data_IF_501641728798
#
_entry.id   IF_501641728798
#
_cell.length_a   1.000
_cell.length_b   1.000
_cell.length_c   1.000
_cell.angle_alpha   90.00
_cell.angle_beta   90.00
_cell.angle_gamma   90.00
#
_symmetry.space_group_name_H-M   'P 1'
#
loop_
_entity.id
_entity.type
_entity.pdbx_description
1 polymer ?
#
# COMPACT_ATOMS: atom_id res chain seq x y z
N UNK A 1 5.04 -30.59 -18.55
CA UNK A 1 4.28 -29.40 -18.03
C UNK A 1 4.00 -29.48 -17.28
N UNK A 2 4.95 -28.24 -16.17
CA UNK A 2 4.25 -27.68 -14.69
C UNK A 2 3.50 -26.79 -14.45
N UNK A 3 2.68 -26.47 -13.22
CA UNK A 3 2.11 -25.48 -13.60
C UNK A 3 2.49 -24.13 -13.97
N UNK A 4 3.57 -23.90 -13.72
CA UNK A 4 4.35 -22.51 -14.46
C UNK A 4 4.09 -23.06 -15.82
N UNK A 5 3.94 -23.73 -16.52
CA UNK A 5 4.25 -24.07 -18.13
C UNK A 5 2.48 -23.69 -18.58
N UNK A 6 1.55 -24.21 -17.52
CA UNK A 6 -0.14 -23.83 -18.00
C UNK A 6 -0.07 -22.47 -17.62
N UNK A 7 0.60 -21.84 -16.25
CA UNK A 7 0.22 -20.42 -16.21
C UNK A 7 0.65 -19.92 -17.78
N UNK A 8 1.72 -20.78 -17.92
CA UNK A 8 2.45 -18.94 -18.75
C UNK A 8 1.48 -19.43 -20.50
N UNK A 9 1.27 -20.28 -20.56
CA UNK A 9 0.53 -20.83 -22.00
C UNK A 9 -0.63 -19.78 -21.53
N UNK A 10 -1.89 -19.88 -20.65
CA UNK A 10 -2.72 -19.38 -20.36
C UNK A 10 -2.80 -17.48 -21.38
N UNK A 11 -1.76 -17.38 -20.39
CA UNK A 11 -1.20 -15.82 -20.45
C UNK A 11 -0.52 -15.28 -21.79
N UNK A 12 -0.29 -16.38 -22.89
CA UNK A 12 0.27 -16.16 -23.83
C UNK A 12 -0.90 -15.75 -24.66
N UNK A 13 -2.14 -16.50 -24.50
CA UNK A 13 -3.32 -16.03 -24.99
C UNK A 13 -4.18 -14.95 -25.08
N UNK A 14 -3.77 -14.28 -23.94
CA UNK A 14 -4.61 -13.02 -23.99
C UNK A 14 -4.02 -12.20 -24.36
N UNK A 15 -4.27 -11.04 -24.84
CA UNK A 15 -4.19 -10.25 -26.12
C UNK A 15 -3.69 -8.94 -25.39
N UNK A 16 -2.36 -9.14 -24.86
CA UNK A 16 -1.45 -8.33 -23.63
C UNK A 16 -0.30 -8.07 -24.19
N UNK A 17 0.10 -6.89 -24.81
CA UNK A 17 1.05 -6.66 -25.99
C UNK A 17 2.48 -6.82 -25.18
N UNK A 18 2.85 -7.13 -23.86
CA UNK A 18 3.95 -7.02 -23.57
C UNK A 18 4.19 -8.43 -21.80
N UNK A 19 3.33 -8.94 -21.58
CA UNK A 19 3.14 -9.68 -20.23
C UNK A 19 3.11 -8.40 -18.85
N UNK A 20 2.91 -7.01 -19.71
CA UNK A 20 3.16 -6.03 -18.27
C UNK A 20 2.12 -6.30 -17.21
N UNK A 21 0.70 -6.49 -17.52
CA UNK A 21 -0.44 -6.78 -15.95
C UNK A 21 0.10 -7.84 -15.64
N UNK A 22 0.83 -9.09 -16.53
CA UNK A 22 1.08 -10.42 -15.62
C UNK A 22 1.95 -9.86 -14.89
N UNK A 23 3.35 -9.31 -14.96
CA UNK A 23 4.62 -8.72 -14.55
C UNK A 23 4.01 -7.78 -12.66
N UNK A 24 3.49 -6.45 -13.30
CA UNK A 24 2.34 -6.05 -12.45
C UNK A 24 1.74 -6.68 -11.26
N UNK A 25 0.98 -7.29 -12.01
CA UNK A 25 0.13 -8.14 -10.55
C UNK A 25 1.13 -9.28 -9.70
N UNK A 26 1.91 -9.96 -10.58
CA UNK A 26 3.08 -10.73 -9.69
C UNK A 26 3.51 -10.14 -9.06
N UNK A 27 4.07 -8.73 -9.10
CA UNK A 27 5.07 -7.72 -8.05
C UNK A 27 3.94 -7.56 -7.38
N UNK A 28 2.94 -6.87 -7.26
CA UNK A 28 1.83 -6.36 -6.72
C UNK A 28 1.61 -7.74 -5.28
N UNK A 29 1.45 -8.87 -5.82
CA UNK A 29 1.02 -9.91 -5.04
C UNK A 29 2.23 -9.96 -3.84
N UNK A 30 3.34 -10.39 -4.52
CA UNK A 30 4.48 -10.50 -3.61
C UNK A 30 4.99 -9.01 -2.84
N UNK A 31 4.49 -8.17 -3.06
CA UNK A 31 5.13 -6.80 -2.67
C UNK A 31 4.15 -6.65 -1.40
N UNK A 32 5.46 -6.48 -0.39
CA UNK A 32 5.18 -6.23 1.09
C UNK A 32 6.01 -5.38 1.80
N UNK A 33 5.74 -4.21 2.47
CA UNK A 33 5.73 -3.00 2.86
C UNK A 33 6.96 -3.75 4.19
N UNK A 34 8.28 -3.45 3.74
CA UNK A 34 9.86 -3.34 4.52
C UNK A 34 9.58 -3.18 5.68
N UNK A 35 10.25 -3.95 7.24
CA UNK A 35 10.53 -2.92 8.30
C UNK A 35 10.94 -1.85 8.27
N UNK A 36 10.65 -0.90 9.10
CA UNK A 36 10.79 0.62 8.95
C UNK A 36 10.86 1.68 7.86
N UNK A 37 10.27 0.83 7.02
CA UNK A 37 10.00 1.61 5.03
C UNK A 37 8.81 2.60 6.14
N UNK A 38 9.20 3.90 5.15
CA UNK A 38 8.08 4.87 5.66
C UNK A 38 6.66 4.52 4.81
N UNK A 39 5.61 4.88 5.15
CA UNK A 39 4.36 5.05 4.00
C UNK A 39 4.44 5.80 2.77
N UNK A 40 5.18 6.45 2.68
CA UNK A 40 5.73 7.59 1.70
C UNK A 40 6.28 6.29 0.41
N UNK A 41 7.43 6.15 0.77
CA UNK A 41 8.13 5.55 0.32
C UNK A 41 7.67 4.55 -0.33
N UNK A 42 7.12 3.60 0.42
CA UNK A 42 5.99 2.27 0.10
C UNK A 42 4.85 2.76 -0.78
N UNK A 43 4.21 3.65 -0.68
CA UNK A 43 2.66 4.16 -1.40
C UNK A 43 3.50 4.51 -2.77
N UNK A 44 4.92 5.19 -2.64
CA UNK A 44 5.33 5.42 -4.16
C UNK A 44 5.72 4.09 -5.44
N UNK A 45 5.82 3.42 -4.21
CA UNK A 45 6.68 1.76 -5.28
C UNK A 45 5.20 1.09 -5.65
N UNK A 46 4.38 0.81 -4.61
CA UNK A 46 2.83 0.40 -4.72
C UNK A 46 2.05 0.94 -5.88
N UNK A 47 2.51 2.62 -6.08
CA UNK A 47 1.63 3.32 -7.68
C UNK A 47 2.06 2.83 -8.78
N UNK A 48 3.62 2.94 -8.98
CA UNK A 48 4.16 2.44 -9.47
C UNK A 48 4.06 1.39 -10.27
N UNK A 49 4.36 0.24 -9.68
CA UNK A 49 4.11 -1.31 -9.93
C UNK A 49 2.04 -1.00 -10.53
N UNK A 50 1.21 -0.57 -10.14
CA UNK A 50 -0.17 -0.19 -10.35
C UNK A 50 -0.68 0.43 -10.93
N UNK A 51 0.50 1.34 -11.70
CA UNK A 51 -0.05 2.01 -12.99
C UNK A 51 0.07 1.37 -14.11
N UNK A 52 0.65 0.04 -14.09
CA UNK A 52 1.22 -1.00 -14.89
C UNK A 52 0.29 -1.87 -15.40
N UNK A 53 -0.94 -1.62 -14.56
CA UNK A 53 -2.32 -2.44 -14.71
C UNK A 53 -3.07 -1.55 -16.46
N UNK A 54 -3.95 -2.49 -17.11
CA UNK A 54 -4.06 -1.74 -18.28
C UNK A 54 -5.89 -1.84 -18.11
N UNK A 55 -6.29 -2.10 -16.39
CA UNK A 55 -7.83 -2.16 -16.85
C UNK A 55 -7.84 -1.02 -15.31
N UNK A 56 -8.79 -0.15 -15.29
CA UNK A 56 -9.11 0.50 -14.13
C UNK A 56 -10.08 -0.15 -13.17
N UNK A 57 -9.10 -0.36 -11.86
CA UNK A 57 -9.84 -0.74 -11.15
C UNK A 57 -10.13 0.14 -9.68
N UNK A 58 -11.66 -0.58 -9.16
CA UNK A 58 -12.07 0.34 -8.40
C UNK A 58 -11.34 0.93 -7.31
N UNK A 59 -11.56 2.11 -6.68
CA UNK A 59 -10.24 2.18 -5.86
C UNK A 59 -10.35 2.04 -4.22
N UNK A 60 -11.79 1.89 -4.01
CA UNK A 60 -11.77 0.94 -2.59
C UNK A 60 -11.19 -0.32 -2.70
N UNK A 61 -11.31 -1.43 -3.70
CA UNK A 61 -10.24 -2.32 -4.03
C UNK A 61 -8.70 -2.38 -4.22
N UNK A 62 -8.66 -1.06 -4.76
CA UNK A 62 -7.11 -0.79 -4.66
C UNK A 62 -5.98 -0.22 -3.69
N UNK A 63 -7.43 0.13 -2.50
CA UNK A 63 -7.02 0.73 -1.32
C UNK A 63 -7.11 -0.50 -0.26
N UNK A 64 -8.00 -1.95 -0.45
CA UNK A 64 -7.58 -2.93 0.51
C UNK A 64 -6.60 -3.70 -0.14
N UNK A 65 -5.95 -4.21 -1.47
CA UNK A 65 -5.13 -4.63 -2.03
C UNK A 65 -3.83 -3.73 -1.56
N UNK A 66 -3.45 -2.54 -1.25
CA UNK A 66 -2.59 -1.22 -0.80
C UNK A 66 -2.15 -1.99 0.84
N UNK A 67 -3.63 -1.28 1.70
CA UNK A 67 -3.65 -1.89 3.12
C UNK A 67 -2.89 -3.27 3.22
N UNK A 68 -3.56 -4.62 2.40
CA UNK A 68 -2.93 -5.79 2.66
C UNK A 68 -1.25 -5.80 2.07
N UNK A 69 -0.75 -5.34 1.45
CA UNK A 69 0.82 -5.16 1.60
C UNK A 69 1.35 -4.33 2.74
N UNK A 70 0.69 -3.71 3.40
CA UNK A 70 1.34 -2.35 4.34
C UNK A 70 1.42 -3.44 5.58
N UNK A 71 2.60 -2.90 6.80
CA UNK A 71 3.07 -3.35 7.82
C UNK A 71 1.34 -3.26 9.06
N UNK A 72 1.40 -4.27 9.62
CA UNK A 72 0.75 -4.44 11.14
C UNK A 72 0.20 -2.91 11.55
N UNK A 73 1.63 -1.86 11.73
CA UNK A 73 0.89 -0.14 12.12
C UNK A 73 0.19 0.31 11.26
N UNK A 74 0.38 0.15 10.36
CA UNK A 74 -0.45 1.07 9.02
C UNK A 74 -2.06 0.57 9.01
N UNK A 75 -1.84 -1.01 8.90
CA UNK A 75 -3.30 -1.41 8.83
C UNK A 75 -3.57 -0.93 10.22
N UNK A 76 -3.33 -1.40 11.22
CA UNK A 76 -3.70 -0.76 12.52
C UNK A 76 -4.38 1.07 12.64
N UNK A 77 -3.90 1.52 11.84
CA UNK A 77 -4.80 3.30 11.59
C UNK A 77 -5.96 2.80 10.86
N UNK A 78 -6.40 2.45 10.06
CA UNK A 78 -7.54 1.97 9.23
C UNK A 78 -8.82 1.40 9.53
N UNK A 79 -8.68 0.70 11.19
CA UNK A 79 -9.82 -0.06 11.98
C UNK A 79 -11.26 0.61 11.25
N UNK A 80 -12.25 -0.35 11.24
CA UNK A 80 -13.44 -0.03 10.92
C UNK A 80 -14.12 0.93 10.84
N UNK A 81 -14.01 2.25 11.53
CA UNK A 81 -14.73 3.18 11.68
C UNK A 81 -13.72 4.33 10.63
N UNK A 82 -12.61 4.44 10.45
CA UNK A 82 -11.65 5.25 9.33
C UNK A 82 -11.03 5.03 8.37
N UNK A 83 -11.64 3.75 7.64
CA UNK A 83 -11.46 3.53 6.21
C UNK A 83 -11.37 4.12 5.20
N UNK A 84 -10.06 4.38 4.42
CA UNK A 84 -9.97 5.37 3.32
C UNK A 84 -11.36 4.99 1.96
N UNK A 85 -12.05 5.61 1.80
CA UNK A 85 -12.64 6.20 0.52
C UNK A 85 -12.03 6.51 -0.34
N UNK A 86 -11.20 7.30 -0.71
CA UNK A 86 -10.36 7.48 -1.87
C UNK A 86 -8.88 7.36 -1.91
N UNK A 87 -7.52 7.85 -2.82
CA UNK A 87 -6.61 7.61 -2.43
C UNK A 87 -6.09 9.22 -1.92
N UNK A 88 -6.35 10.75 -2.03
CA UNK A 88 -6.50 11.43 -1.53
C UNK A 88 -7.31 11.26 -0.03
N UNK A 89 -8.27 10.44 0.16
CA UNK A 89 -8.20 10.77 1.86
C UNK A 89 -7.32 9.62 2.33
N UNK A 90 -7.03 8.51 2.02
CA UNK A 90 -5.95 8.02 2.52
C UNK A 90 -4.82 8.60 2.65
N UNK A 91 -4.45 9.30 1.86
CA UNK A 91 -3.27 10.24 1.98
C UNK A 91 -3.08 11.23 2.98
N UNK A 92 -4.26 11.63 3.28
CA UNK A 92 -5.06 13.08 4.10
C UNK A 92 -4.94 12.16 5.42
N UNK A 93 -5.88 10.95 5.39
CA UNK A 93 -5.66 10.08 7.26
C UNK A 93 -4.37 9.77 7.38
N UNK A 94 -3.52 9.33 6.79
CA UNK A 94 -1.88 9.03 7.40
C UNK A 94 -1.35 10.38 7.79
N UNK A 95 -1.66 11.51 7.15
CA UNK A 95 -0.92 12.68 7.15
C UNK A 95 -1.69 13.47 8.36
N UNK A 96 -2.66 12.68 8.63
CA UNK A 96 -3.06 13.65 10.08
C UNK A 96 -3.14 12.70 11.17
N UNK A 97 -3.06 11.56 11.14
CA UNK A 97 -2.48 10.86 11.82
C UNK A 97 -1.00 10.80 12.26
N UNK A 98 -0.18 11.02 11.59
CA UNK A 98 1.59 11.12 11.82
C UNK A 98 1.50 12.64 12.60
N UNK A 99 0.68 13.77 12.14
CA UNK A 99 1.07 14.73 12.82
C UNK A 99 0.61 14.82 14.14
N UNK A 100 -0.83 13.92 14.54
CA UNK A 100 -1.36 13.53 15.76
C UNK A 100 0.12 13.22 16.76
N UNK A 101 0.39 12.12 16.24
CA UNK A 101 1.37 10.92 16.74
C UNK A 101 2.57 11.92 17.61
N UNK A 102 3.06 12.69 16.07
CA UNK A 102 4.52 13.58 16.51
C UNK A 102 4.08 14.59 17.63
N UNK A 103 2.80 15.22 17.85
CA UNK A 103 2.76 16.14 18.05
C UNK A 103 2.14 15.40 20.05
N UNK A 104 1.99 14.32 20.14
CA UNK A 104 1.93 13.55 21.21
C UNK A 104 3.27 13.23 21.84
N UNK A 105 3.92 12.66 21.15
CA UNK A 105 5.62 12.41 21.13
C UNK A 105 5.89 13.88 22.22
N UNK A 106 5.96 14.99 21.27
CA UNK A 106 6.67 16.16 21.56
C UNK A 106 6.11 16.64 23.02
N UNK A 107 4.84 16.13 23.32
CA UNK A 107 4.40 17.09 24.28
C UNK A 107 4.66 16.08 25.57
N UNK A 108 5.20 14.54 25.12
CA UNK A 108 5.47 13.80 26.69
C UNK A 108 6.87 14.11 26.84
N UNK A 109 7.45 14.39 26.08
CA UNK A 109 9.18 14.92 25.79
C UNK A 109 9.02 16.59 26.73
N UNK A 110 8.15 17.22 26.43
CA UNK A 110 8.42 18.60 26.92
C UNK A 110 7.94 18.20 28.52
N UNK A 111 7.25 17.60 29.01
CA UNK A 111 6.43 17.19 29.92
C UNK A 111 7.55 16.70 30.79
N UNK A 112 8.40 15.56 30.33
CA UNK A 112 9.57 15.28 31.30
C UNK A 112 10.34 16.09 31.21
N UNK A 113 11.09 16.63 30.35
CA UNK A 113 11.97 17.55 30.72
C UNK A 113 11.81 18.92 31.45
N UNK A 114 10.26 19.35 32.07
CA UNK A 114 9.99 20.08 32.87
C UNK A 114 9.52 19.75 34.08
N UNK A 115 9.53 18.21 34.44
CA UNK A 115 9.65 17.78 35.99
C UNK A 115 10.99 17.00 36.06
N UNK A 116 12.21 17.31 35.42
CA UNK A 116 13.39 17.09 35.93
C UNK A 116 13.97 18.54 36.39
#
# INVERSE_FOLDING_TARGET
MTWEDMQDWLWSNINNPRGRTRNAYTALTKLKQKPRQSFRDFFREYRAIESELPHIIPDWLRIEMFLFCCNKDIKGLFRSRNYPKSWNDLVEKVMSITMISTIEAIKSTVIQVTQA
#
